data_IF_288647992893
#
_entry.id   IF_288647992893
#
_cell.length_a   1.000
_cell.length_b   1.000
_cell.length_c   1.000
_cell.angle_alpha   90.00
_cell.angle_beta   90.00
_cell.angle_gamma   90.00
#
_symmetry.space_group_name_H-M   'P 1'
#
loop_
_entity.id
_entity.type
_entity.pdbx_description
1 polymer ?
#
# COMPACT_ATOMS: atom_id res chain seq x y z
N UNK A 1 -31.38 20.15 -5.85
CA UNK A 1 -30.38 19.32 -6.76
C UNK A 1 -29.16 19.42 -6.18
N UNK A 2 -28.14 19.28 -5.52
CA UNK A 2 -26.97 19.76 -5.31
C UNK A 2 -25.67 19.38 -6.68
N UNK A 3 -25.15 20.22 -6.92
CA UNK A 3 -23.83 20.13 -8.45
C UNK A 3 -23.30 18.75 -7.79
N UNK A 4 -22.95 18.30 -7.03
CA UNK A 4 -22.42 17.12 -6.84
C UNK A 4 -23.15 15.72 -7.26
N UNK A 5 -24.76 15.94 -7.16
CA UNK A 5 -25.63 14.83 -7.63
C UNK A 5 -25.60 14.74 -9.32
N UNK A 6 -25.87 16.20 -9.54
CA UNK A 6 -25.43 16.14 -11.00
C UNK A 6 -24.28 16.22 -11.92
N UNK A 7 -23.19 16.20 -10.76
CA UNK A 7 -21.64 15.97 -11.77
C UNK A 7 -20.75 15.51 -10.59
N UNK A 8 -20.87 14.34 -10.48
CA UNK A 8 -20.45 13.12 -9.61
C UNK A 8 -18.23 13.28 -10.54
N UNK A 9 -17.67 13.86 -9.33
CA UNK A 9 -16.61 13.31 -9.24
C UNK A 9 -16.13 12.23 -9.60
N UNK A 10 -14.95 12.08 -11.06
CA UNK A 10 -14.21 10.91 -11.21
C UNK A 10 -13.60 10.25 -9.78
N UNK A 11 -13.21 11.57 -9.07
CA UNK A 11 -11.75 10.91 -7.99
C UNK A 11 -12.30 11.46 -6.65
N UNK A 12 -12.14 10.62 -6.12
CA UNK A 12 -11.94 10.68 -4.72
C UNK A 12 -11.74 12.38 -3.99
N UNK A 13 -12.45 12.85 -3.09
CA UNK A 13 -12.27 13.80 -2.07
C UNK A 13 -12.41 13.37 -0.83
N UNK A 14 -12.26 14.30 0.14
CA UNK A 14 -11.87 13.95 1.97
C UNK A 14 -13.47 14.08 1.78
N UNK A 15 -14.59 14.53 1.34
CA UNK A 15 -15.99 14.03 1.94
C UNK A 15 -16.76 13.03 1.43
N UNK A 16 -15.53 12.46 0.35
CA UNK A 16 -15.97 10.53 0.35
C UNK A 16 -15.90 9.56 1.13
N UNK A 17 -14.62 9.88 2.23
CA UNK A 17 -14.24 9.34 3.33
C UNK A 17 -14.99 10.06 4.29
N UNK A 18 -16.33 9.51 4.62
CA UNK A 18 -17.00 9.78 6.02
C UNK A 18 -16.50 8.60 7.20
N UNK A 19 -16.46 9.07 8.22
CA UNK A 19 -16.41 8.54 9.70
C UNK A 19 -14.84 8.12 9.76
N UNK A 20 -14.44 7.61 9.56
CA UNK A 20 -13.20 6.59 9.82
C UNK A 20 -12.06 6.46 8.47
N UNK A 21 -11.64 5.25 8.37
CA UNK A 21 -11.00 4.52 7.45
C UNK A 21 -11.02 4.30 6.36
N UNK A 22 -10.79 3.91 4.75
CA UNK A 22 -11.52 3.28 3.79
C UNK A 22 -10.45 1.99 3.66
N UNK A 23 -10.59 0.74 3.42
CA UNK A 23 -9.17 -0.32 2.99
C UNK A 23 -9.39 -0.09 1.88
N UNK A 24 -8.94 -0.02 0.54
CA UNK A 24 -9.19 -0.61 -0.77
C UNK A 24 -7.88 -1.40 -1.23
N UNK A 25 -8.01 -2.48 -1.97
CA UNK A 25 -7.14 -3.03 -3.22
C UNK A 25 -7.15 -2.04 -4.16
N UNK A 26 -5.85 -1.97 -4.93
CA UNK A 26 -5.39 -1.23 -5.86
C UNK A 26 -5.60 -2.34 -7.11
N UNK A 27 -6.27 -1.65 -8.21
CA UNK A 27 -6.22 -2.21 -9.21
C UNK A 27 -5.64 -1.81 -10.05
N UNK A 28 -5.09 -0.61 -10.64
CA UNK A 28 -4.79 0.11 -11.57
C UNK A 28 -3.98 1.45 -11.15
N UNK A 29 -2.73 1.62 -11.51
CA UNK A 29 -1.98 3.14 -11.71
C UNK A 29 -1.92 3.64 -13.08
N UNK A 30 -2.57 4.59 -13.28
CA UNK A 30 -2.35 5.37 -14.76
C UNK A 30 -2.08 6.66 -14.13
N UNK A 31 -1.53 7.55 -15.37
CA UNK A 31 -0.98 9.01 -15.41
C UNK A 31 -2.27 9.20 -16.20
N UNK A 32 -2.97 10.11 -15.71
CA UNK A 32 -4.03 11.04 -16.00
C UNK A 32 -4.16 12.55 -16.70
N UNK A 33 -4.10 12.89 -17.67
CA UNK A 33 -4.17 14.38 -18.03
C UNK A 33 -5.35 15.29 -17.06
N UNK A 34 -4.94 16.06 -16.30
CA UNK A 34 -6.18 16.74 -15.81
C UNK A 34 -6.33 18.02 -16.07
N UNK A 35 -7.38 19.24 -16.26
CA UNK A 35 -7.50 20.54 -16.23
C UNK A 35 -6.36 20.91 -14.56
N UNK A 36 -5.38 21.98 -15.04
CA UNK A 36 -4.71 22.66 -13.96
C UNK A 36 -5.30 24.17 -14.02
N UNK A 37 -4.66 24.75 -12.97
CA UNK A 37 -4.88 25.96 -12.44
C UNK A 37 -4.36 26.73 -13.77
N UNK A 38 -5.12 28.07 -14.19
CA UNK A 38 -5.13 29.03 -15.15
C UNK A 38 -4.60 28.30 -17.11
N UNK A 39 -5.22 27.00 -17.42
CA UNK A 39 -6.22 26.34 -18.38
C UNK A 39 -4.44 25.68 -19.01
N UNK A 40 -3.59 25.17 -18.12
CA UNK A 40 -2.26 24.43 -18.62
C UNK A 40 -3.07 22.89 -18.46
N UNK A 41 -2.69 21.84 -19.03
CA UNK A 41 -2.89 20.40 -18.83
C UNK A 41 -1.57 19.85 -17.68
N UNK A 42 -2.14 19.39 -17.11
CA UNK A 42 -1.07 18.28 -16.03
C UNK A 42 -1.56 17.49 -15.73
N UNK A 43 -0.02 16.18 -16.36
CA UNK A 43 -0.34 14.95 -15.72
C UNK A 43 -0.43 14.76 -14.77
N UNK A 44 -0.76 13.41 -13.90
CA UNK A 44 -1.20 13.19 -12.30
C UNK A 44 -1.52 12.00 -12.30
N UNK A 45 -0.57 10.99 -11.34
CA UNK A 45 -0.97 9.68 -11.52
C UNK A 45 -2.18 9.58 -10.60
N UNK A 46 -2.69 7.89 -10.93
CA UNK A 46 -4.32 7.90 -10.45
C UNK A 46 -4.15 6.53 -9.97
N UNK A 47 -4.51 6.40 -8.97
CA UNK A 47 -4.98 4.88 -8.39
C UNK A 47 -6.52 4.48 -8.70
N UNK A 48 -6.66 3.17 -9.08
CA UNK A 48 -7.97 2.87 -9.31
C UNK A 48 -8.22 1.91 -8.32
N UNK A 49 -9.30 1.31 -7.65
CA UNK A 49 -9.75 0.26 -6.72
C UNK A 49 -10.97 -0.59 -7.00
N UNK A 50 -10.70 -1.66 -6.31
CA UNK A 50 -11.72 -2.59 -6.43
C UNK A 50 -12.76 -2.64 -6.36
N UNK A 51 -12.83 -1.58 -4.51
CA UNK A 51 -14.10 -1.04 -3.91
C UNK A 51 -15.03 0.01 -4.66
N UNK A 52 -14.43 0.63 -4.64
CA UNK A 52 -15.24 2.07 -5.26
C UNK A 52 -14.72 2.21 -6.55
N UNK A 53 -16.25 3.49 -7.21
CA UNK A 53 -15.47 3.55 -8.72
C UNK A 53 -14.85 4.77 -9.36
N UNK A 54 -14.67 5.21 -7.63
CA UNK A 54 -13.86 6.49 -8.09
C UNK A 54 -11.90 6.52 -7.78
N UNK A 55 -11.11 7.10 -8.63
CA UNK A 55 -9.95 7.08 -8.27
C UNK A 55 -9.22 8.31 -7.02
N UNK A 56 -8.06 7.51 -7.34
CA UNK A 56 -7.03 8.55 -6.26
C UNK A 56 -6.13 9.31 -6.54
N UNK A 57 -6.37 10.60 -6.97
CA UNK A 57 -5.36 11.51 -7.64
C UNK A 57 -3.75 11.26 -6.54
N UNK A 58 -2.83 10.95 -6.84
CA UNK A 58 -1.81 10.82 -6.06
C UNK A 58 -0.60 11.93 -5.92
N UNK A 59 -0.82 12.88 -5.08
CA UNK A 59 -0.09 13.56 -5.02
C UNK A 59 1.74 12.95 -4.01
N UNK A 60 2.85 14.22 -4.14
CA UNK A 60 4.00 13.14 -4.05
C UNK A 60 3.76 12.77 -2.63
N UNK A 61 3.36 13.29 -1.89
CA UNK A 61 2.91 13.09 -0.22
C UNK A 61 2.79 11.12 -0.43
N UNK A 62 1.15 11.47 -0.80
CA UNK A 62 0.67 10.43 -0.49
C UNK A 62 1.44 8.91 -2.05
N UNK A 63 1.95 9.35 -3.03
CA UNK A 63 3.10 7.83 -3.80
C UNK A 63 4.09 7.74 -2.51
N UNK A 64 4.47 8.47 -1.79
CA UNK A 64 5.59 8.22 -0.61
C UNK A 64 5.06 7.37 0.46
N UNK A 65 3.55 7.83 0.76
CA UNK A 65 2.95 6.78 1.81
C UNK A 65 2.84 5.50 1.17
N UNK A 66 2.47 5.56 -0.15
CA UNK A 66 1.66 4.16 -0.88
C UNK A 66 3.36 3.41 -0.76
N UNK A 67 4.13 3.84 -1.61
CA UNK A 67 5.50 3.12 -1.32
C UNK A 67 5.44 2.66 0.24
N UNK A 68 5.48 3.45 1.35
CA UNK A 68 6.00 2.99 2.08
C UNK A 68 4.94 1.88 3.09
N UNK A 69 3.33 1.92 2.26
CA UNK A 69 2.52 1.33 3.03
C UNK A 69 2.53 -0.78 2.40
N UNK A 70 2.83 -0.56 0.98
CA UNK A 70 3.06 -1.64 -0.16
C UNK A 70 4.57 -2.16 -0.01
N UNK A 71 5.42 -1.51 0.76
CA UNK A 71 6.31 -1.41 0.65
C UNK A 71 7.31 -2.28 -0.71
N UNK A 72 6.34 -1.26 -1.86
CA UNK A 72 7.11 -1.31 -3.34
C UNK A 72 7.39 0.09 -3.87
N UNK A 73 8.50 0.74 -4.27
CA UNK A 73 8.49 1.73 -4.99
C UNK A 73 8.28 2.03 -6.10
N UNK A 74 7.71 0.96 -7.20
CA UNK A 74 6.87 0.91 -8.24
C UNK A 74 5.73 1.49 -8.38
N UNK A 75 4.99 2.06 -8.68
CA UNK A 75 3.59 1.48 -9.04
C UNK A 75 3.36 0.55 -9.74
N UNK A 76 3.72 -0.14 -10.57
CA UNK A 76 3.17 -1.44 -11.48
C UNK A 76 3.02 -2.54 -10.15
N UNK A 77 3.93 -2.44 -9.19
CA UNK A 77 4.16 -3.46 -7.85
C UNK A 77 2.62 -3.22 -6.62
N UNK A 78 2.33 -2.34 -6.86
CA UNK A 78 1.41 -1.90 -6.20
C UNK A 78 -0.11 -2.67 -6.31
N UNK A 79 -0.31 -3.37 -7.66
CA UNK A 79 -1.43 -3.79 -7.72
C UNK A 79 -1.80 -4.79 -7.18
N UNK A 80 -3.17 -5.16 -6.87
CA UNK A 80 -3.58 -6.42 -5.81
C UNK A 80 -2.64 -5.74 -4.36
N UNK A 81 -2.59 -4.43 -3.98
CA UNK A 81 -1.95 -4.54 -2.65
C UNK A 81 -3.53 -3.60 -1.82
N UNK A 82 -3.15 -3.95 -0.62
CA UNK A 82 -4.26 -2.90 -0.16
C UNK A 82 -3.74 -1.59 0.59
N UNK A 83 -4.71 -0.79 0.52
CA UNK A 83 -3.73 0.61 1.53
C UNK A 83 -5.03 1.27 2.15
N UNK A 84 -4.92 1.42 2.98
CA UNK A 84 -5.87 2.20 3.79
C UNK A 84 -5.89 4.20 3.67
N UNK A 85 -7.31 4.08 3.10
CA UNK A 85 -7.56 5.85 3.40
C UNK A 85 -7.71 6.22 4.33
N UNK A 86 -7.42 7.56 4.79
CA UNK A 86 -8.11 8.70 6.13
C UNK A 86 -7.81 10.17 5.85
N UNK A 87 -8.91 10.71 6.06
CA UNK A 87 -8.73 12.37 5.94
C UNK A 87 -8.03 12.67 7.11
N UNK A 88 -7.15 14.09 7.14
CA UNK A 88 -6.24 15.05 8.28
C UNK A 88 -6.54 16.03 7.42
N UNK A 89 -6.88 16.69 8.30
CA UNK A 89 -6.57 18.40 8.28
C UNK A 89 -5.44 18.91 8.12
N UNK A 90 -5.04 19.71 6.76
CA UNK A 90 -3.98 20.00 6.59
C UNK A 90 -3.68 21.91 6.12
N UNK A 91 -2.89 22.39 6.43
CA UNK A 91 -2.82 23.75 6.26
C UNK A 91 -2.57 23.98 4.78
N UNK A 92 -3.46 24.34 3.93
CA UNK A 92 -2.89 25.10 2.29
C UNK A 92 -3.14 26.52 2.06
N UNK A 93 -2.54 27.34 2.15
CA UNK A 93 -2.57 28.71 1.63
C UNK A 93 -3.18 29.28 2.34
N UNK A 94 -3.36 29.04 4.12
CA UNK A 94 -3.65 29.73 5.02
C UNK A 94 -4.84 29.49 5.59
N UNK A 95 -5.70 28.42 4.95
CA UNK A 95 -6.81 27.37 5.14
C UNK A 95 -6.52 26.14 5.65
N UNK A 96 -7.70 25.68 7.22
CA UNK A 96 -6.92 24.77 6.79
C UNK A 96 -8.46 23.95 6.21
N UNK A 97 -8.08 22.58 5.42
CA UNK A 97 -8.45 21.60 4.21
C UNK A 97 -8.13 20.44 5.06
N UNK A 98 -9.89 20.06 4.62
CA UNK A 98 -9.73 18.03 4.70
C UNK A 98 -9.06 17.65 3.77
N UNK A 99 -7.40 17.07 3.86
CA UNK A 99 -6.70 16.25 2.60
C UNK A 99 -6.98 14.66 3.13
N UNK A 100 -7.35 13.72 1.58
CA UNK A 100 -6.76 12.57 2.32
C UNK A 100 -5.06 11.67 1.91
N UNK A 101 -5.14 10.88 2.89
CA UNK A 101 -3.81 10.76 3.37
C UNK A 101 -3.67 8.83 3.29
N UNK A 102 -2.90 8.38 2.79
CA UNK A 102 -2.58 6.86 3.03
C UNK A 102 -2.12 6.41 4.82
N UNK A 103 -2.53 5.78 5.16
CA UNK A 103 -2.07 5.06 6.76
C UNK A 103 -1.05 4.90 6.48
N UNK A 104 0.23 4.80 7.07
CA UNK A 104 1.25 4.92 7.39
C UNK A 104 1.40 3.02 7.97
N UNK A 105 1.73 1.57 7.69
CA UNK A 105 1.63 0.70 8.25
C UNK A 105 2.86 0.81 9.43
N UNK A 106 1.98 0.42 10.29
CA UNK A 106 3.45 0.38 11.14
C UNK A 106 3.68 -0.87 11.37
N UNK A 107 4.71 -1.14 10.62
CA UNK A 107 4.78 -2.83 10.74
C UNK A 107 5.16 -2.94 12.22
N UNK A 108 4.47 -4.09 12.68
CA UNK A 108 5.38 -4.64 13.98
C UNK A 108 6.29 -6.02 14.05
N UNK A 109 7.14 -4.85 14.32
CA UNK A 109 8.51 -5.85 13.61
C UNK A 109 8.04 -7.24 14.58
N UNK A 110 7.77 -7.37 15.81
CA UNK A 110 7.55 -8.41 16.79
C UNK A 110 6.51 -9.32 16.14
N UNK A 111 4.99 -8.63 15.47
CA UNK A 111 4.34 -9.78 14.66
C UNK A 111 4.86 -10.32 13.21
N UNK A 112 5.78 -9.72 12.58
CA UNK A 112 6.84 -10.08 11.49
C UNK A 112 7.79 -10.70 12.02
N UNK A 113 8.20 -11.03 13.05
CA UNK A 113 9.22 -11.80 13.44
C UNK A 113 8.60 -13.47 14.37
N UNK A 114 7.72 -12.77 14.36
CA UNK A 114 6.83 -14.01 15.08
C UNK A 114 6.64 -15.00 13.82
N UNK A 115 5.96 -14.05 12.77
CA UNK A 115 4.95 -15.08 11.45
C UNK A 115 6.56 -15.25 10.89
N UNK A 116 7.88 -14.78 10.73
CA UNK A 116 8.81 -15.24 10.17
C UNK A 116 9.60 -16.72 10.92
N UNK A 117 9.89 -16.94 12.35
CA UNK A 117 9.90 -17.83 13.35
C UNK A 117 8.94 -18.84 13.05
N UNK A 118 7.90 -18.74 12.57
CA UNK A 118 6.48 -19.96 12.56
C UNK A 118 7.14 -20.59 10.86
N UNK A 119 7.39 -19.65 9.80
CA UNK A 119 7.82 -19.94 8.56
C UNK A 119 8.86 -21.02 8.54
N UNK A 120 10.30 -20.74 9.52
CA UNK A 120 11.28 -21.22 9.63
C UNK A 120 11.00 -22.39 10.36
N UNK A 121 10.09 -22.45 11.46
CA UNK A 121 10.07 -23.90 12.08
C UNK A 121 9.52 -25.01 11.03
N UNK A 122 7.77 -24.33 10.40
CA UNK A 122 7.93 -25.17 8.98
C UNK A 122 8.57 -25.54 8.17
N UNK A 123 9.52 -24.98 7.76
CA UNK A 123 10.85 -25.14 7.24
C UNK A 123 11.72 -26.36 7.29
N UNK A 124 11.99 -26.08 8.57
CA UNK A 124 12.86 -27.21 9.49
C UNK A 124 11.87 -28.75 9.36
N UNK A 125 11.03 -28.44 9.93
CA UNK A 125 9.93 -29.86 9.44
C UNK A 125 10.00 -30.47 8.05
N UNK A 126 9.68 -29.68 6.78
CA UNK A 126 10.45 -30.21 5.79
C UNK A 126 12.00 -30.62 5.38
N UNK A 127 12.74 -30.51 6.33
CA UNK A 127 14.15 -30.92 6.08
C UNK A 127 15.06 -30.22 4.46
N UNK A 128 14.58 -28.79 4.75
CA UNK A 128 15.10 -27.76 3.17
C UNK A 128 16.46 -27.64 3.66
N UNK A 129 17.13 -27.69 2.94
CA UNK A 129 18.60 -27.50 2.46
C UNK A 129 19.50 -25.99 2.49
N UNK A 130 19.41 -25.65 3.52
CA UNK A 130 20.52 -24.43 3.50
C UNK A 130 19.96 -23.37 4.44
N UNK A 131 18.90 -24.03 5.46
CA UNK A 131 18.16 -23.44 6.74
C UNK A 131 19.12 -22.37 7.72
N UNK A 132 20.18 -22.95 7.16
CA UNK A 132 21.24 -22.14 8.10
C UNK A 132 21.37 -20.29 7.63
N UNK A 133 21.53 -20.57 6.66
CA UNK A 133 21.52 -18.89 5.34
C UNK A 133 20.05 -17.87 6.45
N UNK A 134 18.91 -18.76 7.00
CA UNK A 134 17.58 -17.98 7.23
C UNK A 134 18.06 -17.06 8.33
N UNK A 135 19.01 -18.02 8.94
CA UNK A 135 18.91 -17.34 10.43
C UNK A 135 19.04 -15.39 10.38
N UNK A 136 17.90 -15.21 11.06
CA UNK A 136 17.74 -13.45 11.16
C UNK A 136 18.56 -12.84 12.70
N UNK A 137 18.95 -12.05 12.60
CA UNK A 137 19.20 -11.57 14.31
C UNK A 137 18.17 -10.92 14.75
N UNK A 138 17.48 -11.09 16.24
CA UNK A 138 16.67 -10.82 16.62
C UNK A 138 16.35 -9.36 16.41
N UNK A 139 17.57 -8.44 16.41
CA UNK A 139 17.04 -7.13 16.10
C UNK A 139 16.91 -6.51 14.33
N UNK A 140 17.18 -7.64 13.63
CA UNK A 140 16.44 -7.17 12.09
C UNK A 140 15.48 -6.27 12.61
N UNK A 141 15.89 -5.43 10.91
CA UNK A 141 14.74 -4.54 10.07
C UNK A 141 13.84 -5.18 9.65
N UNK A 142 12.28 -4.17 9.53
CA UNK A 142 11.40 -4.88 9.24
C UNK A 142 11.74 -5.73 7.70
N UNK A 143 12.44 -4.53 6.49
CA UNK A 143 12.84 -4.96 5.16
C UNK A 143 13.64 -6.55 4.96
N UNK A 144 14.53 -6.46 5.99
CA UNK A 144 15.33 -7.81 6.37
C UNK A 144 14.11 -9.00 6.28
N UNK A 145 13.34 -8.83 7.92
CA UNK A 145 12.38 -10.12 7.86
C UNK A 145 11.57 -10.23 6.87
N UNK A 146 10.89 -9.38 5.81
CA UNK A 146 9.86 -9.53 4.95
C UNK A 146 10.75 -10.38 3.78
N UNK A 147 12.08 -10.07 3.28
CA UNK A 147 12.62 -10.49 2.48
C UNK A 147 13.26 -12.06 2.59
N UNK A 148 13.76 -12.27 4.09
CA UNK A 148 13.80 -13.44 4.34
C UNK A 148 12.65 -13.97 4.42
N UNK A 149 11.60 -13.97 4.85
CA UNK A 149 10.68 -14.14 4.65
C UNK A 149 9.81 -14.86 3.80
N UNK A 150 10.05 -14.09 2.33
CA UNK A 150 9.82 -14.26 0.79
C UNK A 150 10.16 -15.38 0.43
N UNK A 151 11.56 -15.45 0.27
CA UNK A 151 12.73 -16.65 0.39
C UNK A 151 12.28 -17.76 0.69
N UNK A 152 12.45 -17.94 1.96
CA UNK A 152 11.92 -18.88 2.99
C UNK A 152 10.40 -19.44 2.76
N UNK A 153 9.80 -18.54 2.19
CA UNK A 153 8.15 -19.06 1.74
C UNK A 153 8.25 -20.21 0.70
N UNK A 154 9.19 -19.43 -0.71
CA UNK A 154 8.95 -19.63 -1.72
C UNK A 154 9.89 -21.22 -1.62
N UNK A 155 10.86 -21.63 -0.93
CA UNK A 155 11.46 -22.78 -0.65
C UNK A 155 10.44 -23.71 -0.26
N UNK A 156 9.47 -23.31 0.86
CA UNK A 156 8.57 -24.59 1.59
C UNK A 156 7.65 -24.85 -0.04
N UNK A 157 7.26 -23.85 -0.67
CA UNK A 157 6.03 -24.37 -1.54
C UNK A 157 7.10 -25.03 -2.55
N UNK A 158 7.90 -24.53 -2.83
CA UNK A 158 8.91 -25.74 -3.61
C UNK A 158 9.30 -27.13 -3.41
N UNK A 159 9.30 -27.10 -1.79
CA UNK A 159 9.57 -28.48 -0.82
C UNK A 159 7.98 -29.45 -1.07
N UNK A 160 6.84 -28.57 -0.82
CA UNK A 160 5.78 -28.99 -0.80
C UNK A 160 5.02 -29.78 -1.86
N UNK A 161 5.67 -29.19 -3.24
CA UNK A 161 5.26 -29.55 -4.20
C UNK A 161 5.99 -31.18 -4.74
N UNK A 162 6.71 -31.40 -4.23
CA UNK A 162 7.67 -32.50 -4.93
C UNK A 162 7.05 -33.95 -3.92
N UNK A 163 6.00 -33.65 -2.52
CA UNK A 163 5.50 -34.40 -1.96
C UNK A 163 4.26 -34.78 -2.75
#
# INVERSE_FOLDING_TARGET
MKQQDVFPSRFLKAEDILDDELTLTITKVETVTLPGNKGEETDKPVAYFKEVPKGLIINKTNWKLIAEATGEEDSDDWVGKQITLFTLDVDAFGDVVAAIRVKKVTLNIAALMKRYLELYQKAKGLDIEGLSNFVIDANADAATIIDAGKQLRALIMAAEAFV
#
